data_IF_657383892732
#
_entry.id   IF_657383892732
#
_cell.length_a   1.000
_cell.length_b   1.000
_cell.length_c   1.000
_cell.angle_alpha   90.00
_cell.angle_beta   90.00
_cell.angle_gamma   90.00
#
_symmetry.space_group_name_H-M   'P 1'
#
loop_
_entity.id
_entity.type
_entity.pdbx_description
1 polymer ?
#
# COMPACT_ATOMS: atom_id res chain seq x y z
N UNK A 1 -30.77 -12.49 -1.91
CA UNK A 1 -29.71 -13.61 -1.36
C UNK A 1 -29.15 -13.55 -2.62
N UNK A 2 -28.60 -12.54 -2.63
CA UNK A 2 -27.17 -12.92 -4.15
C UNK A 2 -25.90 -13.24 -3.86
N UNK A 3 -25.72 -14.51 -3.89
CA UNK A 3 -23.73 -14.34 -4.02
C UNK A 3 -23.29 -13.82 -4.22
N UNK A 4 -22.33 -13.90 -3.04
CA UNK A 4 -20.89 -12.77 -2.32
C UNK A 4 -19.81 -13.28 -3.82
N UNK A 5 -19.26 -14.22 -4.76
CA UNK A 5 -18.63 -14.54 -5.42
C UNK A 5 -18.38 -13.96 -7.00
N UNK A 6 -18.84 -13.20 -7.58
CA UNK A 6 -19.01 -12.24 -8.63
C UNK A 6 -18.72 -10.93 -8.09
N UNK A 7 -18.03 -10.64 -7.43
CA UNK A 7 -17.25 -9.42 -7.54
C UNK A 7 -16.16 -9.30 -8.63
N UNK A 8 -16.01 -9.25 -9.98
CA UNK A 8 -14.99 -8.95 -10.85
C UNK A 8 -14.50 -7.42 -10.66
N UNK A 9 -13.91 -7.26 -9.49
CA UNK A 9 -13.18 -6.04 -9.36
C UNK A 9 -12.25 -5.82 -10.07
N UNK A 10 -11.75 -4.63 -10.99
CA UNK A 10 -10.76 -4.14 -11.75
C UNK A 10 -9.25 -4.15 -10.68
N UNK A 11 -8.46 -4.34 -11.25
CA UNK A 11 -7.04 -4.19 -10.29
C UNK A 11 -7.05 -2.69 -9.51
N UNK A 12 -6.57 -3.03 -8.50
CA UNK A 12 -6.84 -1.21 -7.62
C UNK A 12 -8.02 -1.06 -7.07
N UNK A 13 -9.52 -1.82 -7.20
CA UNK A 13 -10.74 -1.35 -6.49
C UNK A 13 -11.37 -2.99 -6.31
N UNK A 14 -11.38 -2.69 -4.90
CA UNK A 14 -12.21 -3.94 -4.10
C UNK A 14 -12.98 -3.36 -2.89
N UNK A 15 -13.76 -4.83 -2.18
CA UNK A 15 -14.13 -4.19 -1.09
C UNK A 15 -13.55 -3.31 0.27
N UNK A 16 -12.17 -3.52 0.05
CA UNK A 16 -11.23 -3.95 1.20
C UNK A 16 -10.33 -2.53 0.70
N UNK A 17 -10.93 -1.63 0.01
CA UNK A 17 -10.04 -0.29 -0.27
C UNK A 17 -9.84 -0.04 -1.62
N UNK A 18 -9.46 1.31 -2.28
CA UNK A 18 -9.21 2.07 -3.70
C UNK A 18 -7.86 2.35 -3.87
N UNK A 19 -7.11 1.87 -4.87
CA UNK A 19 -5.68 2.74 -4.95
C UNK A 19 -5.77 4.49 -4.99
N UNK A 20 -4.81 4.80 -4.25
CA UNK A 20 -4.63 6.14 -4.15
C UNK A 20 -3.90 6.74 -5.45
N UNK A 21 -3.88 8.04 -5.67
CA UNK A 21 -2.90 8.53 -6.50
C UNK A 21 -1.37 8.05 -6.74
N UNK A 22 -0.82 8.03 -8.08
CA UNK A 22 0.92 7.66 -8.07
C UNK A 22 1.26 8.73 -7.57
N UNK A 23 2.71 8.09 -7.13
CA UNK A 23 3.34 8.86 -6.51
C UNK A 23 4.48 9.70 -7.99
N UNK A 24 5.37 11.16 -7.88
CA UNK A 24 6.08 11.00 -9.04
C UNK A 24 7.13 10.12 -9.03
N UNK A 25 7.78 9.94 -10.40
CA UNK A 25 8.82 9.34 -10.78
C UNK A 25 9.99 9.79 -10.54
N UNK A 26 11.10 9.19 -9.94
CA UNK A 26 12.01 9.41 -9.19
C UNK A 26 13.12 10.03 -10.65
N UNK A 27 13.50 11.21 -10.23
CA UNK A 27 14.45 12.56 -11.24
C UNK A 27 14.83 11.38 -12.48
N UNK A 28 15.63 12.18 -13.48
CA UNK A 28 16.31 11.92 -14.76
C UNK A 28 16.77 11.56 -14.23
N UNK A 29 17.81 9.97 -15.02
CA UNK A 29 19.15 9.61 -14.10
C UNK A 29 19.03 9.24 -12.98
N UNK A 30 18.14 8.75 -12.09
CA UNK A 30 18.03 8.62 -10.67
C UNK A 30 17.37 7.10 -10.19
N UNK A 31 17.39 6.88 -9.14
CA UNK A 31 16.48 5.54 -8.82
C UNK A 31 16.20 4.75 -7.32
N UNK A 32 15.34 4.27 -7.50
CA UNK A 32 15.19 3.79 -6.30
C UNK A 32 15.78 3.65 -4.95
N UNK A 33 16.56 4.30 -3.99
CA UNK A 33 17.68 3.60 -3.44
C UNK A 33 17.13 3.26 -2.25
N UNK A 34 16.20 3.39 -1.28
CA UNK A 34 15.70 2.84 -0.54
C UNK A 34 14.16 3.23 -0.26
N UNK A 35 13.61 2.47 1.32
CA UNK A 35 11.94 2.58 1.31
C UNK A 35 12.30 2.66 3.00
N UNK A 36 11.15 3.71 3.24
CA UNK A 36 10.56 3.42 4.90
C UNK A 36 9.22 3.43 5.13
N UNK A 37 9.22 2.71 5.64
CA UNK A 37 7.55 1.93 5.95
C UNK A 37 7.29 2.83 7.21
N UNK A 38 5.96 3.58 7.26
CA UNK A 38 4.96 3.46 8.27
C UNK A 38 4.14 2.33 9.00
N UNK A 39 4.23 1.70 9.73
CA UNK A 39 3.91 1.08 10.71
C UNK A 39 3.03 0.98 12.10
N UNK A 40 1.84 0.36 12.37
CA UNK A 40 1.64 1.09 13.53
C UNK A 40 2.07 0.35 14.91
N UNK A 41 2.09 1.09 16.00
CA UNK A 41 3.00 0.31 17.03
C UNK A 41 1.67 -0.95 17.48
N UNK A 42 2.28 -1.66 18.11
CA UNK A 42 1.85 -3.64 18.33
C UNK A 42 0.90 -2.75 19.37
N UNK A 43 0.01 -3.43 19.12
CA UNK A 43 -0.92 -2.84 19.83
C UNK A 43 -1.44 -3.97 21.55
N UNK A 44 -0.81 -4.78 21.55
CA UNK A 44 -0.89 -5.88 22.67
C UNK A 44 -1.64 -7.49 21.90
N UNK A 45 -1.16 -8.34 22.85
CA UNK A 45 -1.65 -9.67 22.05
C UNK A 45 -3.31 -9.59 21.89
N UNK A 46 -3.48 -10.04 20.41
CA UNK A 46 -4.78 -10.65 19.86
C UNK A 46 -4.95 -9.65 18.74
N UNK A 47 -4.55 -8.64 18.12
CA UNK A 47 -4.69 -7.70 17.19
C UNK A 47 -3.65 -8.05 16.23
N UNK A 48 -4.31 -8.49 15.36
CA UNK A 48 -3.67 -8.36 14.02
C UNK A 48 -3.07 -6.95 13.71
N UNK A 49 -1.81 -6.54 14.00
CA UNK A 49 -1.16 -5.68 13.72
C UNK A 49 -0.46 -5.18 12.38
N UNK A 50 -0.29 -6.26 11.67
CA UNK A 50 0.57 -6.12 10.44
C UNK A 50 -0.16 -5.43 9.47
N UNK A 51 -0.50 -4.37 9.62
CA UNK A 51 -1.20 -3.03 8.42
C UNK A 51 0.21 -2.51 8.31
N UNK A 52 0.84 -2.31 6.85
CA UNK A 52 1.63 -1.41 6.19
C UNK A 52 0.57 -0.03 5.95
N UNK A 53 0.93 1.44 6.87
CA UNK A 53 0.27 2.39 6.67
C UNK A 53 0.52 3.33 5.22
N UNK A 54 1.99 2.77 5.32
CA UNK A 54 2.47 4.01 4.33
C UNK A 54 3.71 3.73 4.19
N UNK A 55 4.55 3.97 2.85
CA UNK A 55 5.67 3.78 2.37
C UNK A 55 5.98 5.16 1.81
N UNK A 56 7.61 5.22 1.71
CA UNK A 56 8.32 6.45 1.41
C UNK A 56 9.19 6.09 0.64
N UNK A 57 9.61 6.17 -0.72
CA UNK A 57 10.77 6.16 -1.62
C UNK A 57 12.06 7.24 -1.48
N UNK A 58 13.16 6.88 -1.55
CA UNK A 58 13.88 7.56 -1.50
C UNK A 58 14.84 7.08 -3.00
N UNK A 59 14.99 8.70 -3.73
CA UNK A 59 16.02 8.49 -4.72
C UNK A 59 17.01 8.80 -4.82
N UNK A 60 18.19 7.72 -5.48
CA UNK A 60 19.58 8.81 -5.33
C UNK A 60 20.35 8.43 -7.37
N UNK A 61 21.16 9.06 -7.67
CA UNK A 61 21.42 9.36 -8.91
C UNK A 61 22.70 8.13 -8.80
#
# INVERSE_FOLDING_TARGET
>A
SGNDFDLSYPPGYGPYGSYGEWSDACPVNSAICGIKTKIHSNQGEGVDDTALNDVKFFCCE
#
